data_IF_102152264948
#
_entry.id   IF_102152264948
#
_cell.length_a   1.000
_cell.length_b   1.000
_cell.length_c   1.000
_cell.angle_alpha   90.00
_cell.angle_beta   90.00
_cell.angle_gamma   90.00
#
_symmetry.space_group_name_H-M   'P 1'
#
loop_
_entity.id
_entity.type
_entity.pdbx_description
1 polymer ?
#
# COMPACT_ATOMS: atom_id res chain seq x y z
N UNK A 1 26.76 -67.13 -29.34
CA UNK A 1 25.71 -68.05 -29.37
C UNK A 1 24.82 -67.12 -30.66
N UNK A 2 24.41 -67.52 -31.18
CA UNK A 2 23.37 -67.08 -32.53
C UNK A 2 23.33 -65.95 -32.72
N UNK A 3 23.87 -65.65 -33.65
CA UNK A 3 23.58 -64.41 -35.03
C UNK A 3 22.03 -64.94 -36.23
N UNK A 4 21.37 -64.42 -36.52
CA UNK A 4 21.26 -62.76 -36.65
C UNK A 4 19.79 -62.81 -37.76
N UNK A 5 19.21 -62.05 -38.05
CA UNK A 5 18.72 -61.89 -39.25
C UNK A 5 18.24 -60.20 -39.51
N UNK A 6 19.41 -60.00 -40.55
CA UNK A 6 18.77 -58.37 -41.07
C UNK A 6 17.62 -58.53 -42.26
N UNK A 7 16.95 -57.05 -42.29
CA UNK A 7 16.92 -57.04 -44.01
C UNK A 7 16.36 -55.53 -43.99
N UNK A 8 16.45 -54.56 -45.37
CA UNK A 8 16.30 -53.76 -45.56
C UNK A 8 16.13 -53.43 -47.16
N UNK A 9 15.00 -52.71 -47.50
CA UNK A 9 14.97 -52.00 -48.95
C UNK A 9 13.72 -52.58 -49.72
N UNK A 10 12.91 -51.61 -50.50
CA UNK A 10 12.88 -50.33 -51.13
C UNK A 10 11.93 -50.22 -52.14
N UNK A 11 11.35 -49.08 -52.19
CA UNK A 11 10.01 -48.41 -52.89
C UNK A 11 9.74 -48.88 -53.87
N UNK A 12 8.56 -48.31 -54.48
CA UNK A 12 8.00 -47.97 -56.28
C UNK A 12 6.94 -47.15 -55.08
N UNK A 13 7.00 -46.15 -56.80
CA UNK A 13 6.05 -45.04 -56.95
C UNK A 13 4.78 -45.57 -58.10
N UNK A 14 3.82 -45.17 -57.97
CA UNK A 14 2.96 -44.63 -58.95
C UNK A 14 1.36 -43.89 -58.76
N UNK A 15 1.39 -42.52 -58.92
CA UNK A 15 0.68 -41.39 -60.08
C UNK A 15 -0.68 -41.60 -60.69
N UNK A 16 -1.65 -41.22 -59.85
CA UNK A 16 -2.51 -40.13 -60.70
C UNK A 16 -3.65 -40.53 -60.96
N UNK A 17 -5.40 -40.13 -61.04
CA UNK A 17 -5.61 -38.75 -61.42
C UNK A 17 -7.05 -38.37 -61.19
N UNK A 18 -7.28 -36.90 -60.54
CA UNK A 18 -8.62 -36.12 -60.91
C UNK A 18 -9.31 -37.05 -61.84
N UNK A 19 -11.15 -36.21 -61.03
CA UNK A 19 -11.40 -34.81 -60.99
C UNK A 19 -12.66 -34.88 -60.64
N UNK A 20 -12.99 -33.19 -60.02
CA UNK A 20 -13.49 -32.10 -59.82
C UNK A 20 -15.08 -32.00 -60.07
N UNK A 21 -15.58 -31.65 -58.62
CA UNK A 21 -16.60 -30.46 -59.58
C UNK A 21 -17.19 -29.78 -58.36
N UNK A 22 -16.76 -28.56 -57.83
CA UNK A 22 -17.79 -26.96 -57.50
C UNK A 22 -18.70 -27.29 -56.43
N UNK A 23 -18.81 -26.19 -55.55
CA UNK A 23 -19.25 -25.09 -54.87
C UNK A 23 -21.00 -25.15 -54.08
N UNK A 24 -21.28 -24.38 -53.40
CA UNK A 24 -21.86 -24.68 -51.95
C UNK A 24 -23.58 -24.25 -52.27
N UNK A 25 -23.85 -24.74 -50.66
CA UNK A 25 -25.65 -24.41 -50.47
C UNK A 25 -25.72 -23.77 -49.28
N UNK A 26 -25.63 -22.39 -49.33
CA UNK A 26 -26.38 -21.72 -48.13
C UNK A 26 -27.72 -21.72 -48.48
N UNK A 27 -28.43 -22.17 -47.38
CA UNK A 27 -29.64 -21.65 -47.25
C UNK A 27 -30.06 -21.06 -45.97
N UNK A 28 -30.94 -19.86 -45.67
CA UNK A 28 -31.13 -18.89 -45.00
C UNK A 28 -32.79 -19.13 -43.76
N UNK A 29 -32.34 -18.95 -42.61
CA UNK A 29 -34.06 -18.78 -41.95
C UNK A 29 -34.33 -18.20 -40.25
N UNK A 30 -34.95 -17.50 -40.34
CA UNK A 30 -35.47 -15.93 -40.34
C UNK A 30 -35.25 -15.02 -39.83
N UNK A 31 -35.13 -13.52 -40.17
CA UNK A 31 -35.88 -12.30 -39.43
C UNK A 31 -37.19 -12.79 -38.68
N UNK A 32 -37.46 -12.62 -37.46
CA UNK A 32 -38.66 -11.54 -36.79
C UNK A 32 -38.19 -10.35 -36.27
N UNK A 33 -38.65 -9.60 -36.40
CA UNK A 33 -38.52 -8.18 -35.68
C UNK A 33 -39.92 -8.09 -34.90
N UNK A 34 -39.94 -8.03 -33.64
CA UNK A 34 -40.54 -6.98 -32.69
C UNK A 34 -39.41 -6.63 -31.77
N UNK A 35 -40.23 -5.45 -31.56
CA UNK A 35 -39.10 -4.47 -30.92
C UNK A 35 -39.23 -4.54 -29.49
N UNK A 36 -38.72 -4.71 -28.81
CA UNK A 36 -39.03 -4.24 -26.97
C UNK A 36 -37.53 -3.42 -26.79
N UNK A 37 -37.68 -2.01 -26.04
CA UNK A 37 -36.72 -1.18 -26.46
C UNK A 37 -35.41 -2.03 -25.24
N UNK A 38 -34.32 -2.78 -25.55
CA UNK A 38 -33.35 -2.95 -24.32
C UNK A 38 -32.86 -1.70 -23.92
N UNK A 39 -32.82 -1.41 -22.69
CA UNK A 39 -32.36 -0.82 -21.99
C UNK A 39 -31.00 -0.98 -22.15
N UNK A 40 -29.86 0.18 -22.62
CA UNK A 40 -28.41 -0.34 -22.52
C UNK A 40 -27.74 -0.82 -21.56
N UNK A 41 -26.60 -1.32 -22.02
CA UNK A 41 -26.11 -1.69 -20.30
C UNK A 41 -25.71 -1.15 -19.56
N UNK A 42 -26.22 -0.78 -18.27
CA UNK A 42 -25.99 -0.70 -17.04
C UNK A 42 -24.52 -0.30 -17.33
N UNK A 43 -24.03 1.28 -16.81
CA UNK A 43 -22.99 1.10 -16.16
C UNK A 43 -22.45 0.31 -15.27
N UNK A 44 -21.37 -0.20 -14.68
CA UNK A 44 -20.86 -0.87 -13.73
C UNK A 44 -21.31 -0.02 -12.32
N UNK A 45 -21.95 -0.39 -11.41
CA UNK A 45 -22.55 0.60 -10.38
C UNK A 45 -20.70 1.02 -9.60
N UNK A 46 -20.44 2.43 -9.53
CA UNK A 46 -19.18 2.28 -9.25
C UNK A 46 -19.12 1.90 -7.42
N UNK A 47 -18.32 0.76 -6.47
CA UNK A 47 -18.80 0.60 -5.25
C UNK A 47 -18.74 1.01 -4.78
N UNK A 48 -19.89 1.23 -3.52
CA UNK A 48 -19.34 1.97 -2.31
C UNK A 48 -18.33 1.30 -1.19
N UNK A 49 -17.64 1.77 -0.86
CA UNK A 49 -16.05 1.46 0.45
C UNK A 49 -16.98 2.01 1.61
N UNK A 50 -17.64 0.78 1.93
CA UNK A 50 -17.56 1.21 3.90
C UNK A 50 -16.46 0.96 4.47
N UNK A 51 -15.97 1.36 5.56
CA UNK A 51 -14.86 1.72 6.31
C UNK A 51 -14.12 0.32 7.14
N UNK A 52 -15.16 -0.47 6.58
CA UNK A 52 -14.87 -2.05 7.00
C UNK A 52 -14.13 -3.19 5.99
N UNK A 53 -14.36 -2.83 4.38
CA UNK A 53 -13.88 -3.22 3.53
C UNK A 53 -12.80 -4.00 3.38
N UNK A 54 -12.53 -5.44 3.81
CA UNK A 54 -10.93 -5.64 3.03
C UNK A 54 -11.22 -6.13 1.55
N UNK A 55 -10.59 -5.55 1.04
CA UNK A 55 -10.06 -5.78 -0.58
C UNK A 55 -9.19 -7.32 -0.39
N UNK A 56 -9.77 -8.48 -0.12
CA UNK A 56 -9.33 -9.30 -0.91
C UNK A 56 -10.09 -9.79 -1.56
N UNK A 57 -8.84 -10.77 -2.84
CA UNK A 57 -9.50 -10.69 -3.92
C UNK A 57 -10.55 -12.25 -3.95
N UNK A 58 -11.47 -12.20 -4.33
CA UNK A 58 -12.48 -13.05 -4.45
C UNK A 58 -12.18 -13.36 -6.34
N UNK A 59 -11.18 -14.51 -6.41
CA UNK A 59 -10.65 -14.67 -7.51
C UNK A 59 -11.73 -15.48 -8.41
N UNK A 60 -12.36 -15.01 -9.27
CA UNK A 60 -13.07 -15.16 -10.60
C UNK A 60 -13.38 -14.56 -11.93
N UNK A 61 -12.58 -14.70 -12.43
CA UNK A 61 -12.91 -14.35 -14.28
C UNK A 61 -12.43 -13.30 -14.53
N UNK A 62 -10.71 -14.04 -15.69
CA UNK A 62 -10.08 -12.86 -16.44
C UNK A 62 -11.26 -12.03 -17.30
N UNK A 63 -10.78 -11.29 -17.42
CA UNK A 63 -11.27 -10.03 -18.30
C UNK A 63 -10.41 -8.62 -18.58
N UNK A 64 -8.99 -8.82 -19.01
CA UNK A 64 -8.17 -7.74 -19.87
C UNK A 64 -8.54 -8.21 -21.35
N UNK A 65 -9.22 -6.69 -21.41
CA UNK A 65 -8.77 -5.59 -22.41
C UNK A 65 -9.47 -4.50 -22.97
N UNK A 66 -9.09 -3.46 -23.62
CA UNK A 66 -9.03 -2.26 -24.27
C UNK A 66 -9.00 -0.80 -23.04
N UNK A 67 -7.75 -0.40 -23.18
CA UNK A 67 -7.86 0.99 -22.88
C UNK A 67 -6.63 1.40 -23.57
N UNK A 68 -6.74 1.44 -25.22
CA UNK A 68 -5.89 2.41 -26.18
C UNK A 68 -7.10 3.05 -26.93
N UNK A 69 -6.33 4.71 -26.57
CA UNK A 69 -6.95 5.84 -27.78
C UNK A 69 -7.47 6.54 -26.75
N UNK A 70 -7.38 7.47 -26.40
CA UNK A 70 -8.05 8.79 -25.84
C UNK A 70 -7.00 10.08 -26.50
N UNK A 71 -6.45 10.22 -28.04
CA UNK A 71 -6.01 11.36 -28.79
C UNK A 71 -7.33 12.72 -27.98
N UNK A 72 -6.72 13.49 -27.25
CA UNK A 72 -7.58 14.69 -26.81
C UNK A 72 -7.29 16.04 -27.60
N UNK A 73 -7.97 16.41 -28.78
CA UNK A 73 -7.85 17.53 -29.50
C UNK A 73 -8.88 18.79 -28.59
N UNK A 74 -8.01 19.70 -28.46
CA UNK A 74 -8.83 21.44 -28.11
C UNK A 74 -9.28 21.68 -29.20
N UNK A 75 -10.69 22.36 -29.06
CA UNK A 75 -10.56 23.84 -30.03
C UNK A 75 -10.77 24.74 -29.78
N UNK A 76 -9.66 25.51 -30.68
CA UNK A 76 -9.39 26.65 -30.65
C UNK A 76 -10.12 27.34 -31.39
N UNK A 77 -11.10 28.49 -31.00
CA UNK A 77 -12.25 29.01 -31.57
C UNK A 77 -11.70 30.27 -30.97
N UNK A 78 -10.90 30.95 -32.17
CA UNK A 78 -10.62 32.57 -32.26
C UNK A 78 -11.91 33.56 -32.45
N UNK A 79 -11.70 34.62 -31.53
CA UNK A 79 -12.52 35.73 -31.98
C UNK A 79 -11.73 36.78 -31.91
N UNK A 80 -11.93 38.01 -32.71
CA UNK A 80 -11.28 38.49 -33.48
C UNK A 80 -10.72 40.18 -32.93
N UNK A 81 -9.98 41.18 -32.55
CA UNK A 81 -9.61 42.30 -32.52
C UNK A 81 -10.49 43.04 -31.84
N UNK A 82 -10.03 44.02 -30.84
CA UNK A 82 -10.40 45.73 -30.70
C UNK A 82 -8.73 45.94 -30.88
N UNK A 83 -8.70 47.27 -31.16
CA UNK A 83 -7.65 48.50 -31.88
C UNK A 83 -7.46 49.25 -30.11
N UNK A 84 -6.16 49.33 -30.03
CA UNK A 84 -6.02 50.86 -29.44
C UNK A 84 -6.20 51.30 -28.43
N UNK A 85 -5.92 51.38 -27.09
CA UNK A 85 -6.15 52.14 -26.65
C UNK A 85 -4.55 52.93 -25.69
N UNK A 86 -3.63 53.17 -26.36
CA UNK A 86 -2.23 53.48 -25.64
C UNK A 86 -3.03 54.61 -25.02
N UNK A 87 -2.87 54.54 -23.55
CA UNK A 87 -2.70 55.94 -22.46
C UNK A 87 -2.70 55.75 -21.14
N UNK A 88 -1.66 56.09 -20.00
CA UNK A 88 -2.27 56.05 -18.69
C UNK A 88 -2.66 55.50 -17.68
N UNK A 89 -1.87 54.54 -17.42
CA UNK A 89 -1.49 54.87 -16.05
C UNK A 89 -0.38 53.72 -15.36
N UNK A 90 0.34 53.99 -15.02
CA UNK A 90 1.92 53.59 -14.76
C UNK A 90 2.34 53.24 -13.19
N UNK A 91 1.42 52.93 -12.31
CA UNK A 91 1.61 53.10 -10.86
C UNK A 91 0.65 51.76 -10.20
N UNK A 92 -0.55 51.13 -10.74
CA UNK A 92 -1.17 50.33 -9.99
C UNK A 92 -0.49 48.81 -10.23
N UNK A 93 0.72 48.74 -10.74
CA UNK A 93 1.18 47.13 -11.13
C UNK A 93 2.48 46.87 -10.18
N UNK A 94 3.36 48.16 -9.22
CA UNK A 94 4.21 47.82 -8.41
C UNK A 94 3.27 47.23 -6.71
N UNK A 95 2.36 47.98 -6.52
CA UNK A 95 1.84 47.78 -5.12
C UNK A 95 1.44 46.52 -5.28
N UNK A 96 0.85 45.81 -6.21
CA UNK A 96 0.25 44.44 -6.70
C UNK A 96 1.01 43.51 -6.56
N UNK A 97 2.25 43.62 -7.13
CA UNK A 97 3.55 42.50 -7.04
C UNK A 97 4.50 42.64 -5.88
N UNK A 98 4.35 43.92 -4.98
CA UNK A 98 4.97 44.01 -3.78
C UNK A 98 4.52 43.00 -2.90
N UNK A 99 2.84 42.94 -3.20
CA UNK A 99 1.64 42.58 -1.78
C UNK A 99 1.79 41.26 -2.49
N UNK A 100 1.84 40.35 -3.39
CA UNK A 100 1.76 39.24 -3.66
C UNK A 100 3.30 38.53 -3.50
N UNK A 101 4.39 39.43 -3.55
CA UNK A 101 5.57 38.97 -2.73
C UNK A 101 5.95 38.70 -1.56
N UNK A 102 4.98 39.56 -0.80
CA UNK A 102 4.83 39.89 0.39
C UNK A 102 4.00 38.27 1.28
N UNK A 103 3.15 38.13 0.43
CA UNK A 103 2.32 37.04 1.07
C UNK A 103 2.78 35.91 0.42
N UNK A 104 3.37 35.58 -0.67
CA UNK A 104 4.15 34.33 -0.87
C UNK A 104 5.57 34.15 0.15
N UNK A 105 5.98 35.38 0.71
CA UNK A 105 7.48 35.47 1.68
C UNK A 105 6.45 35.02 3.10
N UNK A 106 5.21 35.37 3.37
CA UNK A 106 4.70 35.28 4.25
C UNK A 106 4.69 33.83 4.69
N UNK A 107 3.65 33.19 3.83
CA UNK A 107 3.35 31.93 3.32
C UNK A 107 4.46 31.09 3.57
N UNK A 108 5.64 31.33 3.02
CA UNK A 108 6.60 30.50 3.11
C UNK A 108 7.16 30.50 4.69
N UNK A 109 7.61 31.45 5.31
CA UNK A 109 7.67 31.62 6.35
C UNK A 109 6.99 31.33 7.45
N UNK A 110 5.83 31.18 7.78
CA UNK A 110 4.60 30.66 8.12
C UNK A 110 5.10 29.29 8.20
N UNK A 111 5.12 28.76 6.79
CA UNK A 111 5.14 26.89 6.47
C UNK A 111 6.62 26.78 7.30
N UNK A 112 7.58 27.43 7.08
CA UNK A 112 9.14 27.00 7.80
C UNK A 112 8.56 26.73 9.13
N UNK A 113 8.05 28.03 9.68
CA UNK A 113 7.86 28.15 11.38
C UNK A 113 7.02 27.33 11.47
N UNK A 114 5.51 26.26 11.02
CA UNK A 114 4.48 25.78 11.11
C UNK A 114 5.50 24.62 11.25
N UNK A 115 6.41 23.57 10.40
CA UNK A 115 6.91 22.72 10.17
C UNK A 115 8.01 23.09 11.71
N UNK A 116 8.99 24.14 11.63
CA UNK A 116 9.85 23.56 12.82
C UNK A 116 9.37 23.71 14.05
N UNK A 117 7.75 24.36 14.41
CA UNK A 117 7.34 24.21 15.28
C UNK A 117 6.63 23.24 15.70
N UNK A 118 6.18 22.24 14.46
CA UNK A 118 5.05 21.04 14.76
C UNK A 118 6.41 19.56 14.68
N UNK A 119 7.61 20.23 14.25
CA UNK A 119 8.32 18.91 14.87
C UNK A 119 9.19 19.02 16.53
N UNK A 120 8.89 20.17 16.88
CA UNK A 120 9.37 20.26 18.41
C UNK A 120 8.65 20.13 19.17
N UNK A 121 6.98 20.14 18.62
CA UNK A 121 6.07 19.94 19.72
C UNK A 121 5.57 18.41 19.74
N UNK A 122 5.72 17.76 18.15
CA UNK A 122 5.44 15.97 18.31
C UNK A 122 6.97 15.52 19.03
N UNK A 123 8.13 15.99 19.34
CA UNK A 123 9.17 15.53 20.21
C UNK A 123 8.74 15.63 21.35
N UNK A 124 7.53 16.60 21.68
CA UNK A 124 7.68 16.94 23.67
C UNK A 124 6.66 16.53 23.50
N UNK A 125 5.26 15.81 22.56
CA UNK A 125 4.12 14.96 22.60
C UNK A 125 4.68 14.02 23.29
N UNK A 126 5.49 13.24 22.07
CA UNK A 126 6.34 11.55 22.24
C UNK A 126 7.41 11.81 23.82
N UNK A 127 7.46 12.49 24.05
CA UNK A 127 8.37 13.02 25.77
C UNK A 127 7.48 12.79 26.93
N UNK A 128 6.33 13.74 26.85
CA UNK A 128 5.06 13.48 27.67
C UNK A 128 4.46 12.07 27.44
N UNK A 129 4.47 11.67 26.73
CA UNK A 129 3.33 10.15 26.82
C UNK A 129 4.37 9.27 27.12
N UNK A 130 5.62 9.52 27.06
CA UNK A 130 7.10 8.41 27.63
C UNK A 130 7.71 8.69 29.19
N UNK A 131 6.94 9.61 29.83
CA UNK A 131 7.19 10.07 31.12
C UNK A 131 4.94 9.75 32.06
N UNK A 132 4.55 9.30 30.86
CA UNK A 132 3.38 9.18 31.73
C UNK A 132 3.24 7.88 31.71
N UNK A 133 3.77 6.91 30.99
CA UNK A 133 3.97 4.96 30.49
C UNK A 133 5.07 4.69 31.68
N UNK A 134 6.12 5.43 31.95
CA UNK A 134 7.23 5.25 33.02
C UNK A 134 6.39 4.77 34.13
N UNK A 135 5.49 5.45 34.78
CA UNK A 135 4.74 5.45 36.08
C UNK A 135 3.48 4.66 35.96
N UNK A 136 3.39 3.57 35.69
CA UNK A 136 2.75 2.23 35.63
C UNK A 136 3.39 1.18 35.63
N UNK A 137 3.48 0.24 37.33
CA UNK A 137 4.33 -0.28 37.39
C UNK A 137 3.75 -1.32 36.66
N UNK A 138 4.22 -1.84 35.18
CA UNK A 138 4.16 -2.85 34.37
C UNK A 138 4.97 -4.04 34.49
N UNK A 139 5.03 -4.91 35.26
CA UNK A 139 5.91 -6.24 35.46
C UNK A 139 5.09 -6.83 33.87
N UNK A 140 6.72 -7.24 32.84
CA UNK A 140 5.90 -7.54 31.74
C UNK A 140 5.51 -8.90 31.85
N UNK A 141 4.02 -8.80 32.29
CA UNK A 141 3.38 -10.12 31.78
C UNK A 141 2.62 -10.13 30.87
N UNK A 142 3.50 -11.51 30.03
CA UNK A 142 3.13 -11.48 28.96
C UNK A 142 1.26 -11.90 28.14
N UNK A 143 0.41 -11.00 28.91
CA UNK A 143 -0.78 -10.76 28.43
C UNK A 143 -1.50 -9.00 28.15
N UNK A 144 -1.23 -8.90 27.04
CA UNK A 144 -1.76 -7.87 26.73
C UNK A 144 -2.99 -8.12 26.42
N UNK A 145 -4.29 -7.83 26.65
CA UNK A 145 -5.45 -7.86 26.30
C UNK A 145 -5.93 -7.05 25.56
N UNK A 146 -6.48 -7.36 24.30
CA UNK A 146 -7.14 -6.26 22.89
C UNK A 146 -8.28 -6.42 23.21
N UNK A 147 -9.11 -7.59 23.94
CA UNK A 147 -10.73 -7.10 24.36
C UNK A 147 -11.19 -6.01 24.09
N UNK A 148 -12.16 -5.57 23.26
CA UNK A 148 -12.91 -4.08 23.47
C UNK A 148 -12.20 -3.74 22.74
N UNK A 149 -11.56 -3.81 21.87
CA UNK A 149 -10.59 -3.47 20.39
C UNK A 149 -10.57 -3.67 19.39
N UNK A 150 -11.32 -3.00 18.24
CA UNK A 150 -11.57 -2.98 17.10
C UNK A 150 -10.27 -2.60 16.41
N UNK A 151 -9.88 -3.29 15.28
CA UNK A 151 -8.99 -2.91 14.46
C UNK A 151 -9.53 -1.61 13.37
N UNK A 152 -8.85 -0.59 13.29
CA UNK A 152 -8.43 0.27 12.49
C UNK A 152 -7.80 0.27 11.18
N UNK A 153 -7.72 0.99 10.22
CA UNK A 153 -7.22 0.94 8.74
C UNK A 153 -6.27 1.87 8.65
N UNK A 154 -5.30 1.98 9.96
CA UNK A 154 -4.11 2.80 10.38
C UNK A 154 -2.88 2.36 10.24
N UNK A 155 -1.98 2.68 9.72
CA UNK A 155 -0.40 2.64 9.89
C UNK A 155 0.46 3.94 10.90
N UNK A 156 0.73 2.85 12.10
CA UNK A 156 1.44 3.17 13.29
C UNK A 156 2.65 4.13 12.43
N UNK A 157 3.00 4.89 11.87
CA UNK A 157 4.11 5.30 11.60
C UNK A 157 5.38 5.29 11.97
N UNK A 158 6.44 4.72 11.97
CA UNK A 158 7.76 5.15 12.71
C UNK A 158 7.30 4.89 14.30
N UNK A 159 6.93 3.47 14.29
CA UNK A 159 6.08 3.20 15.97
C UNK A 159 6.74 3.37 16.44
N UNK A 160 8.28 3.03 16.10
CA UNK A 160 9.66 2.76 17.11
C UNK A 160 9.95 3.93 17.83
N UNK A 161 9.64 5.55 17.01
CA UNK A 161 9.75 6.74 17.61
C UNK A 161 8.30 7.12 18.81
N UNK A 162 7.21 6.24 19.20
CA UNK A 162 6.39 6.16 20.22
C UNK A 162 7.02 5.83 21.72
N UNK A 163 8.21 5.45 21.47
CA UNK A 163 9.20 4.98 23.22
C UNK A 163 8.75 3.31 23.21
N UNK A 164 9.19 2.89 24.04
CA UNK A 164 9.82 1.73 24.91
C UNK A 164 7.80 0.68 24.53
N UNK A 165 6.97 1.32 24.85
CA UNK A 165 5.73 0.83 24.83
C UNK A 165 4.85 0.55 23.11
N UNK A 166 5.76 1.44 22.25
CA UNK A 166 5.26 1.34 20.94
C UNK A 166 4.47 0.37 20.49
N UNK A 167 4.20 -0.97 20.32
CA UNK A 167 3.95 -1.84 19.78
C UNK A 167 2.24 -2.13 20.46
N UNK A 168 2.34 -1.89 21.89
CA UNK A 168 1.49 -1.93 23.14
C UNK A 168 0.45 -0.84 22.64
N UNK A 169 0.73 0.27 22.86
CA UNK A 169 0.29 1.58 22.12
C UNK A 169 -0.65 1.39 21.13
N UNK A 170 0.06 1.49 19.77
CA UNK A 170 -0.57 0.87 18.81
C UNK A 170 -1.83 -0.40 18.95
N UNK A 171 -1.26 -1.46 19.23
CA UNK A 171 -2.22 -2.52 19.26
C UNK A 171 -3.50 -1.77 19.86
N UNK A 172 -3.13 -1.18 21.74
CA UNK A 172 -4.52 -0.64 22.14
C UNK A 172 -5.14 0.24 21.45
N UNK A 173 -4.77 1.09 20.21
CA UNK A 173 -5.43 2.16 19.69
C UNK A 173 -6.20 1.65 18.28
N UNK A 174 -5.91 -0.04 17.83
CA UNK A 174 -6.95 -0.77 17.13
C UNK A 174 -5.74 -0.74 15.38
N UNK A 175 -4.44 -0.52 15.93
CA UNK A 175 -3.64 -0.19 14.61
C UNK A 175 -3.55 -1.74 13.95
N UNK A 176 -4.30 -1.65 12.15
CA UNK A 176 -3.89 -2.89 11.70
C UNK A 176 -2.74 -2.91 11.41
N UNK A 177 -2.12 -1.91 10.89
CA UNK A 177 -0.64 -1.60 10.42
C UNK A 177 0.26 -0.76 10.99
N UNK A 178 1.39 -1.72 11.43
CA UNK A 178 2.57 -1.11 12.05
C UNK A 178 3.59 -0.77 11.28
N UNK A 179 4.33 0.56 11.19
CA UNK A 179 5.73 0.17 10.40
C UNK A 179 6.63 0.57 11.93
N UNK A 180 7.77 0.21 11.19
CA UNK A 180 8.99 -0.31 12.17
C UNK A 180 10.26 -0.24 11.37
N UNK A 181 10.94 1.55 11.47
CA UNK A 181 12.05 1.58 10.52
C UNK A 181 13.17 0.80 11.55
N UNK A 182 13.97 -0.05 10.03
CA UNK A 182 14.72 -1.15 10.53
C UNK A 182 16.10 -0.50 10.04
N UNK A 183 17.57 -1.07 10.89
CA UNK A 183 18.65 -1.12 10.60
C UNK A 183 19.54 -2.36 11.20
N UNK A 184 20.36 -2.88 9.86
CA UNK A 184 20.95 -3.43 10.73
C UNK A 184 22.06 -3.09 11.49
N UNK A 185 22.62 -3.96 12.82
CA UNK A 185 23.50 -3.61 13.40
C UNK A 185 24.88 -3.93 13.07
N UNK A 186 25.61 -2.90 12.10
CA UNK A 186 27.22 -3.05 12.16
C UNK A 186 27.91 -2.87 12.83
N UNK A 187 27.58 -2.55 14.73
CA UNK A 187 28.74 -2.20 15.40
C UNK A 187 29.55 -3.36 16.48
N UNK A 188 29.34 -4.59 15.86
CA UNK A 188 29.30 -5.63 16.46
C UNK A 188 30.23 -6.49 15.09
N UNK A 189 31.75 -6.64 15.17
CA UNK A 189 32.38 -6.72 14.01
C UNK A 189 32.77 -8.41 13.56
N UNK A 190 31.59 -9.11 13.81
CA UNK A 190 31.26 -10.77 13.94
C UNK A 190 30.32 -10.67 13.34
N UNK A 191 29.41 -11.58 12.51
CA UNK A 191 28.16 -11.30 11.10
C UNK A 191 27.36 -12.20 12.10
N UNK A 192 27.81 -13.42 13.25
CA UNK A 192 27.29 -14.53 14.09
C UNK A 192 26.68 -13.75 15.27
N UNK A 193 26.43 -12.11 15.33
CA UNK A 193 26.16 -11.61 16.44
C UNK A 193 25.28 -10.32 15.92
N UNK A 194 25.03 -9.56 14.35
CA UNK A 194 24.04 -8.99 13.92
C UNK A 194 22.63 -8.97 14.52
N UNK A 195 22.27 -7.80 15.15
CA UNK A 195 20.54 -8.06 15.04
C UNK A 195 20.21 -6.75 14.44
N UNK A 196 18.86 -6.53 14.23
CA UNK A 196 17.98 -5.64 13.76
C UNK A 196 17.62 -4.53 15.00
N UNK A 197 17.92 -3.64 14.78
CA UNK A 197 17.54 -2.18 15.41
C UNK A 197 16.26 -1.19 14.85
N UNK A 198 15.89 -1.05 15.95
CA UNK A 198 14.66 -0.53 15.20
C UNK A 198 15.02 1.53 15.43
N UNK A 199 14.68 2.27 14.66
CA UNK A 199 15.05 3.49 14.72
C UNK A 199 15.28 4.07 12.96
N UNK A 200 14.42 5.50 12.79
CA UNK A 200 14.65 6.32 11.94
C UNK A 200 15.67 6.61 11.20
N UNK A 201 16.68 7.33 12.20
CA UNK A 201 17.76 7.74 11.58
C UNK A 201 18.98 7.16 12.61
N UNK A 202 20.39 6.81 12.17
CA UNK A 202 21.13 5.80 12.73
C UNK A 202 21.54 6.96 14.25
N UNK A 203 21.13 7.80 14.54
CA UNK A 203 21.54 8.76 15.55
C UNK A 203 20.48 8.05 16.87
N UNK A 204 19.28 7.79 16.22
CA UNK A 204 17.94 7.26 16.98
C UNK A 204 18.38 5.77 17.37
N UNK A 205 19.51 4.43 17.77
CA UNK A 205 19.69 3.41 17.37
C UNK A 205 20.23 3.59 18.84
N UNK A 206 19.66 2.56 19.68
CA UNK A 206 20.19 1.81 20.90
C UNK A 206 20.08 0.69 20.48
N UNK A 207 21.38 0.09 20.98
CA UNK A 207 21.73 -1.31 21.22
C UNK A 207 21.27 -2.46 22.04
N UNK A 208 20.26 -1.69 22.56
CA UNK A 208 18.92 -2.63 23.49
C UNK A 208 17.86 -2.10 23.21
N UNK A 209 17.79 -1.62 22.15
CA UNK A 209 16.56 -0.86 21.20
C UNK A 209 16.14 -1.97 20.05
N UNK A 210 16.20 -3.33 20.31
CA UNK A 210 16.27 -4.24 19.17
C UNK A 210 14.81 -4.81 18.43
N UNK A 211 14.46 -4.91 17.12
CA UNK A 211 13.35 -5.12 16.59
C UNK A 211 12.76 -6.24 17.06
N UNK A 212 13.56 -7.41 17.61
CA UNK A 212 12.99 -8.72 18.35
C UNK A 212 12.44 -8.23 19.75
N UNK A 213 13.05 -7.30 20.87
CA UNK A 213 12.61 -6.97 21.62
C UNK A 213 11.49 -6.05 21.76
N UNK A 214 11.26 -5.28 21.01
CA UNK A 214 10.66 -4.50 20.96
C UNK A 214 8.79 -4.87 20.61
N UNK A 215 9.14 -5.42 19.43
CA UNK A 215 7.78 -5.89 18.51
C UNK A 215 7.60 -7.43 18.59
N UNK A 216 8.92 -8.41 18.01
CA UNK A 216 8.64 -9.40 17.93
C UNK A 216 8.26 -10.92 18.52
N UNK A 217 9.51 -10.49 19.86
CA UNK A 217 9.09 -11.47 21.13
C UNK A 217 7.58 -10.78 21.70
N UNK A 218 7.21 -10.03 22.12
CA UNK A 218 5.84 -9.49 22.13
C UNK A 218 4.80 -10.17 21.50
N UNK A 219 4.92 -9.77 20.31
CA UNK A 219 3.81 -10.37 18.95
C UNK A 219 4.09 -12.40 19.27
N UNK A 220 4.72 -12.46 19.00
CA UNK A 220 4.78 -14.13 19.20
C UNK A 220 4.08 -14.61 20.54
N UNK A 221 4.57 -14.10 21.54
CA UNK A 221 4.17 -14.35 22.73
C UNK A 221 2.14 -13.58 22.90
N UNK A 222 1.88 -13.02 22.57
CA UNK A 222 0.51 -12.84 22.05
C UNK A 222 -0.25 -13.72 21.24
N UNK A 223 0.62 -13.92 20.27
CA UNK A 223 -0.45 -14.86 19.15
C UNK A 223 -0.09 -16.32 19.89
N UNK A 224 1.13 -16.77 20.53
CA UNK A 224 1.64 -18.10 21.07
C UNK A 224 0.19 -18.33 22.55
N UNK A 225 -0.25 -16.81 22.91
CA UNK A 225 -1.09 -16.92 24.04
C UNK A 225 -2.45 -17.68 23.81
N UNK A 226 -2.62 -16.71 22.35
CA UNK A 226 -4.29 -16.65 21.78
C UNK A 226 -4.28 -17.82 21.08
N UNK A 227 -3.06 -18.91 20.80
CA UNK A 227 -3.00 -20.11 19.99
C UNK A 227 -2.68 -21.51 20.37
N UNK A 228 -2.61 -21.34 22.10
CA UNK A 228 -2.07 -22.57 22.51
C UNK A 228 -2.74 -23.63 22.45
N UNK A 229 -3.56 -23.63 22.22
CA UNK A 229 -4.17 -25.47 21.55
C UNK A 229 -4.55 -25.52 20.14
N UNK A 230 -3.83 -24.67 19.14
CA UNK A 230 -3.80 -24.45 18.07
C UNK A 230 -2.55 -25.11 17.34
N UNK A 231 -2.58 -26.14 16.07
CA UNK A 231 -1.43 -26.54 15.68
C UNK A 231 -1.62 -26.36 14.42
N UNK A 232 -0.36 -26.29 13.28
CA UNK A 232 -0.77 -25.71 11.49
C UNK A 232 -1.18 -26.90 11.14
N UNK A 233 -2.10 -27.04 10.61
CA UNK A 233 -2.28 -28.08 9.38
C UNK A 233 -4.25 -28.58 9.76
N UNK A 234 -4.73 -28.15 10.87
CA UNK A 234 -5.58 -28.06 11.03
C UNK A 234 -7.07 -27.03 10.28
N UNK A 235 -7.22 -27.24 9.23
CA UNK A 235 -8.19 -26.23 8.80
C UNK A 235 -8.51 -25.25 9.47
N UNK A 236 -7.89 -23.98 9.58
CA UNK A 236 -8.38 -22.88 9.61
C UNK A 236 -9.34 -22.22 11.10
N UNK A 237 -8.54 -22.02 12.05
CA UNK A 237 -8.63 -21.53 13.19
C UNK A 237 -7.55 -20.81 14.04
N UNK A 238 -6.78 -19.97 13.45
CA UNK A 238 -5.63 -18.93 13.98
C UNK A 238 -6.65 -18.10 14.66
N UNK A 239 -6.02 -17.48 15.66
CA UNK A 239 -6.66 -16.33 16.32
C UNK A 239 -5.65 -15.06 16.04
N UNK A 240 -5.71 -13.78 15.83
CA UNK A 240 -5.32 -13.17 15.28
C UNK A 240 -4.94 -11.75 16.76
N UNK A 241 -4.13 -11.43 16.62
CA UNK A 241 -3.86 -10.01 18.02
C UNK A 241 -5.13 -9.35 18.25
N UNK A 242 -5.97 -9.07 17.88
CA UNK A 242 -7.06 -8.73 18.12
C UNK A 242 -8.23 -10.06 18.34
N UNK A 243 -8.52 -9.52 19.78
CA UNK A 243 -9.21 -11.27 20.31
C UNK A 243 -10.91 -11.13 19.69
N UNK A 244 -11.78 -10.09 19.64
CA UNK A 244 -12.88 -9.18 19.53
C UNK A 244 -12.99 -9.72 17.74
N UNK A 245 -11.98 -9.38 16.90
CA UNK A 245 -11.91 -10.05 15.50
C UNK A 245 -10.91 -10.43 15.38
N UNK A 246 -10.86 -12.10 15.76
CA UNK A 246 -9.89 -13.08 15.64
C UNK A 246 -9.37 -13.79 14.58
N UNK A 247 -9.95 -12.89 13.36
CA UNK A 247 -9.72 -13.37 12.35
C UNK A 247 -8.97 -12.29 11.34
N UNK A 248 -9.08 -11.09 12.02
CA UNK A 248 -8.19 -9.59 11.03
C UNK A 248 -6.94 -9.80 11.24
N UNK A 249 -6.11 -9.50 10.23
CA UNK A 249 -4.68 -9.75 10.09
C UNK A 249 -4.24 -8.13 10.53
N UNK A 250 -2.85 -8.28 11.34
CA UNK A 250 -2.24 -7.09 11.55
C UNK A 250 -1.24 -7.35 10.34
N UNK A 251 -0.55 -5.82 9.70
CA UNK A 251 0.38 -6.51 8.89
C UNK A 251 1.55 -5.49 9.62
N UNK A 252 2.87 -6.01 9.46
CA UNK A 252 3.74 -5.30 9.59
C UNK A 252 4.83 -4.54 8.33
N UNK A 253 5.24 -3.69 8.73
CA UNK A 253 5.88 -2.53 7.25
C UNK A 253 7.24 -2.78 8.36
N UNK A 254 8.34 -3.17 7.44
CA UNK A 254 9.98 -3.01 7.72
C UNK A 254 10.66 -2.08 6.92
N UNK A 255 10.47 -0.98 7.27
CA UNK A 255 11.28 0.02 6.03
C UNK A 255 12.83 0.18 6.52
N UNK A 256 13.27 -0.57 5.40
CA UNK A 256 14.95 -0.80 5.69
C UNK A 256 15.37 0.29 5.08
N UNK A 257 16.52 0.55 6.28
CA UNK A 257 16.92 2.14 6.41
C UNK A 257 18.66 1.67 5.87
N UNK A 258 19.27 0.95 6.38
CA UNK A 258 20.36 0.06 5.82
C UNK A 258 20.79 -0.67 4.44
N UNK A 259 21.37 -0.95 4.26
CA UNK A 259 22.08 -1.71 2.73
C UNK A 259 20.58 -3.50 2.91
N UNK A 260 19.92 -3.05 1.65
CA UNK A 260 18.91 -4.36 1.25
C UNK A 260 19.25 -5.43 1.56
N UNK A 261 19.90 -5.57 0.89
CA UNK A 261 21.13 -7.56 0.58
C UNK A 261 21.64 -7.74 1.72
N UNK A 262 22.05 -7.35 2.54
CA UNK A 262 22.92 -7.15 3.92
C UNK A 262 21.89 -7.35 4.82
N UNK A 263 20.67 -6.33 4.99
CA UNK A 263 19.70 -6.44 5.91
C UNK A 263 19.05 -7.79 5.77
N UNK A 264 18.29 -8.19 4.36
CA UNK A 264 17.75 -9.18 4.41
C UNK A 264 17.78 -10.81 5.22
N UNK A 265 18.65 -11.19 5.07
CA UNK A 265 19.05 -12.26 5.79
C UNK A 265 18.60 -12.44 7.17
N UNK A 266 19.09 -11.35 7.89
CA UNK A 266 18.93 -10.96 9.14
C UNK A 266 16.98 -11.03 9.81
N UNK A 267 16.81 -10.53 8.47
CA UNK A 267 14.64 -10.18 8.95
C UNK A 267 14.22 -11.51 8.31
N UNK A 268 14.82 -12.14 7.44
CA UNK A 268 14.07 -13.80 7.08
C UNK A 268 14.50 -14.76 8.79
N UNK A 269 15.69 -14.78 9.23
CA UNK A 269 16.00 -15.05 10.49
C UNK A 269 15.08 -14.68 11.43
N UNK A 270 14.99 -13.24 11.78
CA UNK A 270 14.21 -12.81 12.60
C UNK A 270 12.53 -13.46 12.22
N UNK A 271 12.04 -13.39 11.29
CA UNK A 271 10.74 -13.73 11.23
C UNK A 271 10.31 -15.70 11.39
N UNK A 272 11.38 -16.36 10.93
CA UNK A 272 11.40 -17.61 11.04
C UNK A 272 10.74 -18.42 12.17
N UNK A 273 10.42 -17.82 13.39
CA UNK A 273 9.55 -18.54 14.46
C UNK A 273 8.22 -18.10 14.51
N UNK A 274 7.87 -16.62 13.56
CA UNK A 274 6.57 -16.82 12.76
C UNK A 274 6.12 -17.86 11.81
N UNK A 275 6.50 -17.96 10.66
CA UNK A 275 6.92 -18.96 9.33
C UNK A 275 6.90 -20.29 10.17
N UNK A 276 7.56 -20.73 10.78
CA UNK A 276 7.44 -22.02 11.16
C UNK A 276 6.40 -22.44 12.39
N UNK A 277 5.91 -21.33 12.98
CA UNK A 277 4.57 -21.83 13.25
C UNK A 277 2.98 -21.24 12.71
N UNK A 278 3.32 -21.26 11.79
CA UNK A 278 2.33 -20.47 10.19
C UNK A 278 1.34 -19.16 10.67
N UNK A 279 1.97 -18.47 11.46
CA UNK A 279 1.76 -17.14 11.81
C UNK A 279 1.52 -16.17 10.85
N UNK A 280 2.51 -16.62 9.70
CA UNK A 280 2.78 -15.43 8.33
C UNK A 280 1.78 -16.07 7.00
N UNK A 281 1.61 -14.66 6.87
CA UNK A 281 0.58 -14.95 5.28
C UNK A 281 1.43 -15.21 4.39
N UNK A 282 1.31 -16.41 3.63
CA UNK A 282 2.72 -16.64 2.87
C UNK A 282 1.50 -17.04 1.13
N UNK A 283 2.72 -16.79 0.17
CA UNK A 283 2.42 -16.95 -1.22
C UNK A 283 3.24 -18.10 -1.60
N UNK A 284 2.77 -19.37 -2.04
CA UNK A 284 3.83 -20.44 -3.01
C UNK A 284 3.75 -20.03 -4.15
N UNK A 285 4.73 -19.29 -5.39
CA UNK A 285 4.65 -19.19 -6.22
C UNK A 285 4.74 -20.12 -7.24
N UNK A 286 4.93 -21.59 -6.83
CA UNK A 286 4.92 -22.94 -7.85
C UNK A 286 3.85 -23.37 -7.76
N UNK A 287 3.17 -23.39 -6.31
CA UNK A 287 1.79 -23.72 -6.43
C UNK A 287 0.16 -22.52 -6.87
N UNK A 288 0.96 -20.86 -6.79
CA UNK A 288 0.19 -19.67 -7.40
C UNK A 288 -0.94 -20.22 -5.84
N UNK A 289 -0.75 -20.37 -4.57
CA UNK A 289 -1.59 -20.54 -3.29
C UNK A 289 -1.10 -19.64 -2.38
N UNK A 290 -1.89 -18.69 -2.32
CA UNK A 290 -2.15 -17.63 -0.95
C UNK A 290 -2.77 -18.08 0.22
N UNK A 291 -1.68 -18.47 1.28
CA UNK A 291 -2.59 -18.45 2.61
C UNK A 291 -2.20 -18.01 3.81
N UNK A 292 -3.39 -17.30 4.35
CA UNK A 292 -3.71 -16.31 5.34
C UNK A 292 -2.76 -16.89 6.09
N UNK A 293 -2.17 -16.05 6.79
CA UNK A 293 -2.00 -15.47 9.09
C UNK A 293 -2.34 -14.80 9.45
N UNK A 294 -2.34 -14.60 10.86
CA UNK A 294 -2.51 -13.38 11.38
C UNK A 294 -1.43 -12.10 11.52
N UNK A 295 -0.42 -12.42 11.03
CA UNK A 295 0.41 -11.39 10.60
C UNK A 295 0.79 -11.43 8.69
N UNK A 296 0.62 -10.24 8.20
CA UNK A 296 0.85 -10.10 6.47
C UNK A 296 2.12 -8.88 6.85
N UNK A 297 3.57 -9.74 6.63
CA UNK A 297 4.65 -8.55 6.53
C UNK A 297 5.02 -8.56 5.08
N UNK A 298 5.47 -6.65 5.22
CA UNK A 298 6.07 -5.81 4.03
C UNK A 298 7.20 -4.91 3.96
N UNK A 299 7.87 -5.42 2.87
CA UNK A 299 9.71 -4.81 3.14
C UNK A 299 9.09 -3.36 2.40
N UNK A 300 9.82 -2.67 3.15
CA UNK A 300 9.57 -1.08 2.36
C UNK A 300 10.73 -0.54 2.69
N UNK A 301 10.96 0.90 1.85
CA UNK A 301 12.40 1.69 2.13
C UNK A 301 13.31 0.82 0.99
N UNK A 302 14.80 0.33 1.55
CA UNK A 302 16.31 -0.52 1.07
C UNK A 302 15.13 -2.08 0.57
N UNK A 303 14.14 -2.20 0.41
CA UNK A 303 13.39 -3.05 0.57
C UNK A 303 14.19 -4.14 -0.87
N UNK A 304 14.89 -4.91 -0.97
CA UNK A 304 15.85 -5.85 -2.12
C UNK A 304 14.62 -6.36 -3.14
N UNK A 305 13.74 -6.27 -3.86
CA UNK A 305 13.01 -6.39 -4.79
C UNK A 305 12.62 -7.92 -5.39
N UNK A 306 14.14 -8.33 -5.57
CA UNK A 306 14.52 -9.29 -6.63
C UNK A 306 14.31 -10.17 -5.71
N UNK A 307 14.62 -10.30 -4.45
CA UNK A 307 14.57 -11.15 -3.14
C UNK A 307 13.22 -11.34 -2.81
N UNK A 308 12.27 -10.60 -2.88
CA UNK A 308 10.98 -10.82 -2.75
C UNK A 308 10.32 -11.42 -4.01
N UNK A 309 10.73 -10.67 -4.95
CA UNK A 309 10.06 -11.77 -6.44
C UNK A 309 10.60 -13.18 -6.54
N UNK A 310 11.55 -13.33 -6.36
CA UNK A 310 12.41 -14.46 -6.93
C UNK A 310 12.31 -15.72 -5.15
N UNK A 311 11.83 -15.34 -4.35
CA UNK A 311 11.36 -15.91 -3.58
C UNK A 311 10.22 -17.72 -3.51
N UNK A 312 10.47 -18.55 -3.54
CA UNK A 312 9.84 -19.51 -3.92
C UNK A 312 8.42 -19.50 -2.86
N UNK A 313 8.78 -19.52 -1.65
CA UNK A 313 8.24 -19.35 -0.75
C UNK A 313 7.86 -18.00 -0.03
N UNK A 314 6.91 -16.95 -0.65
CA UNK A 314 6.81 -15.47 -0.46
C UNK A 314 6.28 -15.42 1.47
N UNK A 315 6.79 -14.72 2.37
CA UNK A 315 5.95 -14.43 3.69
C UNK A 315 6.54 -12.47 3.70
N UNK A 316 7.39 -12.76 3.29
CA UNK A 316 7.44 -11.15 2.79
C UNK A 316 6.99 -10.67 1.55
N UNK A 317 6.04 -9.50 1.58
CA UNK A 317 5.22 -9.16 0.43
C UNK A 317 6.44 -7.72 0.14
N UNK A 318 5.96 -6.79 -1.11
CA UNK A 318 7.12 -5.95 -1.17
C UNK A 318 5.63 -4.13 -1.24
N UNK A 319 6.19 -3.15 -0.47
CA UNK A 319 5.49 -2.14 -1.06
C UNK A 319 5.83 -1.83 -1.86
N UNK A 320 4.84 -1.55 -2.89
CA UNK A 320 4.93 -1.07 -4.51
C UNK A 320 4.89 0.47 -4.77
N UNK A 321 5.42 1.15 -5.52
CA UNK A 321 5.52 2.68 -5.41
C UNK A 321 4.00 2.75 -6.28
N UNK A 322 2.89 3.91 -4.63
CA UNK A 322 1.70 3.56 -5.42
C UNK A 322 1.54 4.80 -6.85
N UNK A 323 2.24 5.76 -7.20
CA UNK A 323 2.81 6.64 -7.90
C UNK A 323 2.50 5.69 -9.39
N UNK A 324 3.46 5.06 -9.73
CA UNK A 324 3.98 4.39 -11.30
C UNK A 324 3.65 2.84 -10.96
N UNK A 325 2.04 2.81 -10.25
CA UNK A 325 1.70 1.40 -9.60
C UNK A 325 1.22 0.38 -11.37
N UNK A 326 0.63 1.56 -11.92
CA UNK A 326 -0.28 1.43 -13.56
C UNK A 326 1.31 1.02 -14.99
N UNK A 327 2.52 1.32 -14.42
CA UNK A 327 3.62 1.16 -14.81
C UNK A 327 4.33 -0.19 -15.22
N UNK A 328 4.34 -1.05 -15.40
CA UNK A 328 5.44 -2.41 -15.33
C UNK A 328 7.02 -2.03 -15.13
N UNK A 329 7.31 -2.65 -14.24
CA UNK A 329 8.61 -2.49 -13.92
C UNK A 329 9.49 -3.37 -14.19
N UNK A 330 11.10 -3.04 -15.14
CA UNK A 330 11.65 -4.02 -15.18
C UNK A 330 12.54 -4.46 -14.59
N UNK A 331 12.44 -5.07 -13.54
CA UNK A 331 13.65 -6.16 -12.53
C UNK A 331 14.68 -6.52 -13.25
N UNK A 332 15.77 -5.60 -12.76
CA UNK A 332 17.58 -6.26 -13.40
C UNK A 332 17.33 -7.81 -13.41
N UNK A 333 18.43 -8.22 -13.87
CA UNK A 333 19.00 -9.59 -13.77
C UNK A 333 20.25 -9.41 -12.08
N UNK A 334 19.77 -10.82 -11.56
CA UNK A 334 20.80 -10.57 -10.31
C UNK A 334 20.89 -11.92 -10.45
N UNK A 335 21.70 -12.05 -9.00
CA UNK A 335 22.14 -13.61 -8.76
C UNK A 335 20.87 -14.58 -8.64
N UNK A 336 19.77 -14.25 -8.16
CA UNK A 336 18.33 -14.17 -8.03
C UNK A 336 17.72 -15.05 -9.05
N UNK A 337 17.71 -14.59 -10.41
CA UNK A 337 17.54 -14.73 -11.76
C UNK A 337 17.07 -13.67 -12.44
N UNK A 338 16.71 -13.92 -14.15
CA UNK A 338 17.29 -13.17 -14.71
C UNK A 338 16.30 -11.83 -15.22
N UNK A 339 16.42 -10.36 -16.05
CA UNK A 339 15.89 -9.91 -16.06
C UNK A 339 14.97 -9.93 -16.33
N UNK A 340 13.40 -9.26 -15.71
CA UNK A 340 11.82 -9.91 -15.81
C UNK A 340 11.48 -8.21 -15.72
N UNK A 341 9.94 -8.40 -16.60
CA UNK A 341 9.11 -7.05 -15.82
C UNK A 341 7.89 -7.64 -15.21
N UNK A 342 7.86 -6.90 -14.17
CA UNK A 342 6.97 -7.09 -13.02
C UNK A 342 5.17 -6.04 -13.81
N UNK A 343 4.57 -6.93 -13.51
CA UNK A 343 3.33 -6.55 -13.31
C UNK A 343 3.00 -6.63 -11.56
N UNK A 344 2.46 -5.47 -10.94
CA UNK A 344 2.37 -5.22 -9.36
C UNK A 344 1.15 -6.15 -9.50
N UNK A 345 0.40 -6.76 -8.27
CA UNK A 345 -0.89 -7.35 -7.53
C UNK A 345 -0.68 -7.95 -6.30
N UNK A 346 -1.28 -8.37 -5.87
CA UNK A 346 -1.45 -8.52 -4.35
C UNK A 346 -0.72 -9.81 -3.98
N UNK A 347 -0.31 -10.11 -4.88
CA UNK A 347 0.85 -11.65 -4.36
C UNK A 347 1.99 -11.07 -4.33
N UNK A 348 2.41 -10.42 -5.07
CA UNK A 348 3.81 -9.52 -4.81
C UNK A 348 3.61 -8.25 -3.83
N UNK A 349 2.42 -7.60 -4.08
CA UNK A 349 2.56 -6.29 -3.22
C UNK A 349 1.07 -6.36 -2.93
N UNK A 350 0.35 -6.37 -1.77
CA UNK A 350 -0.57 -6.09 -0.64
C UNK A 350 -1.10 -4.42 -0.82
N UNK A 351 -0.21 -4.17 -0.66
CA UNK A 351 0.06 -2.40 -0.41
C UNK A 351 1.29 -1.49 -1.56
N UNK A 352 -0.09 -0.27 -1.62
CA UNK A 352 1.21 0.60 -2.80
C UNK A 352 0.96 1.77 -1.62
N UNK A 353 2.64 2.39 -1.79
CA UNK A 353 2.83 4.15 -1.00
C UNK A 353 3.32 4.87 -1.78
N UNK A 354 3.08 6.21 -1.22
CA UNK A 354 3.80 6.84 -2.21
C UNK A 354 3.67 8.59 -0.67
N UNK A 355 4.91 9.46 -1.06
CA UNK A 355 4.45 10.77 -0.16
C UNK A 355 3.55 11.27 -0.97
N UNK A 356 2.82 12.06 0.13
CA UNK A 356 1.95 12.75 -0.07
C UNK A 356 1.84 13.80 -1.13
N UNK A 357 1.60 13.78 -2.53
CA UNK A 357 2.00 15.07 -3.32
C UNK A 357 1.85 16.53 -2.94
N UNK A 358 3.00 17.08 -2.89
CA UNK A 358 2.66 18.77 -2.97
C UNK A 358 2.19 19.69 -3.28
N UNK A 359 1.41 18.97 -4.84
CA UNK A 359 0.58 19.65 -5.20
C UNK A 359 -1.02 19.31 -4.25
N UNK A 360 -1.03 17.95 -4.02
CA UNK A 360 -2.09 17.99 -2.83
C UNK A 360 -2.61 18.52 -2.13
N UNK A 361 -2.15 19.67 -1.58
CA UNK A 361 -1.96 20.01 -0.32
C UNK A 361 -3.06 21.39 -0.95
N UNK A 362 -3.27 22.15 -2.17
CA UNK A 362 -4.35 22.81 -3.03
C UNK A 362 -5.23 22.33 -3.08
N UNK A 363 -5.91 20.58 -2.67
CA UNK A 363 -7.25 20.42 -2.24
C UNK A 363 -7.73 21.31 -1.70
N UNK A 364 -7.10 21.97 -0.53
CA UNK A 364 -7.92 22.47 0.33
C UNK A 364 -8.00 24.07 0.24
N UNK A 365 -7.57 24.51 -0.63
CA UNK A 365 -7.67 25.57 -1.43
C UNK A 365 -8.98 26.47 -1.16
N UNK A 366 -9.00 28.01 -1.44
CA UNK A 366 -10.09 28.44 -1.53
C UNK A 366 -11.14 27.79 -2.65
N UNK A 367 -12.17 27.66 -2.07
CA UNK A 367 -13.35 27.22 -3.35
C UNK A 367 -13.13 25.57 -3.37
N UNK A 368 -12.71 24.80 -2.14
CA UNK A 368 -12.66 23.66 -2.20
C UNK A 368 -13.90 22.67 -1.63
N UNK A 369 -14.25 23.72 -0.37
CA UNK A 369 -15.46 23.28 0.07
C UNK A 369 -17.01 22.98 -0.40
N UNK A 370 -17.29 23.83 -1.61
CA UNK A 370 -18.56 24.10 -2.62
C UNK A 370 -18.83 22.82 -3.17
N UNK A 371 -18.15 21.73 -3.07
CA UNK A 371 -18.67 20.33 -3.63
C UNK A 371 -18.49 20.13 -5.29
N UNK A 372 -17.78 21.69 -5.83
CA UNK A 372 -17.50 21.27 -7.14
C UNK A 372 -16.25 20.06 -7.43
N UNK A 373 -15.69 20.34 -8.97
CA UNK A 373 -14.79 19.30 -9.22
C UNK A 373 -13.42 20.15 -8.67
N UNK A 374 -12.61 19.24 -7.88
CA UNK A 374 -11.13 19.79 -7.65
C UNK A 374 -10.00 18.71 -8.25
N UNK A 375 -9.12 19.02 -9.39
CA UNK A 375 -8.42 18.66 -9.98
C UNK A 375 -7.45 17.99 -8.78
N UNK A 376 -7.22 18.56 -7.82
CA UNK A 376 -6.16 17.81 -6.69
C UNK A 376 -6.54 16.35 -5.77
N UNK A 377 -8.03 16.71 -5.33
CA UNK A 377 -8.49 15.44 -4.53
C UNK A 377 -9.08 14.63 -5.95
N UNK A 378 -9.70 14.78 -6.98
CA UNK A 378 -9.66 14.01 -7.96
C UNK A 378 -8.48 13.16 -8.80
N UNK A 379 -7.40 14.09 -8.40
CA UNK A 379 -6.12 13.07 -9.00
C UNK A 379 -5.46 12.11 -7.42
N UNK A 380 -6.14 12.34 -6.82
CA UNK A 380 -6.09 11.14 -5.05
C UNK A 380 -6.61 10.19 -5.05
N UNK A 381 -8.01 10.64 -5.78
CA UNK A 381 -9.15 9.55 -5.71
C UNK A 381 -8.64 8.17 -6.91
N UNK A 382 -8.36 9.01 -8.07
CA UNK A 382 -7.90 8.59 -9.43
C UNK A 382 -6.86 6.96 -9.03
N UNK A 383 -5.56 7.75 -8.43
CA UNK A 383 -4.86 6.96 -7.73
C UNK A 383 -5.12 6.10 -6.89
N UNK A 384 -5.71 5.96 -5.98
CA UNK A 384 -6.47 5.26 -4.94
C UNK A 384 -7.29 4.15 -5.75
N UNK A 385 -8.38 4.60 -6.33
CA UNK A 385 -8.84 3.80 -7.51
C UNK A 385 -8.15 2.92 -8.21
N UNK A 386 -7.14 3.42 -9.00
CA UNK A 386 -6.52 2.15 -9.57
C UNK A 386 -5.59 1.31 -8.76
N UNK A 387 -4.92 1.28 -7.94
CA UNK A 387 -4.73 0.38 -6.55
C UNK A 387 -5.52 -0.49 -6.39
N UNK A 388 -6.86 0.06 -5.73
CA UNK A 388 -8.42 -0.92 -5.30
C UNK A 388 -8.72 -1.93 -6.41
N UNK A 389 -8.54 -1.27 -8.29
CA UNK A 389 -9.02 -2.12 -9.26
C UNK A 389 -7.67 -3.23 -9.65
N UNK A 390 -6.49 -2.80 -8.80
CA UNK A 390 -5.78 -3.96 -9.16
C UNK A 390 -5.70 -4.76 -7.67
N UNK A 391 -6.39 -4.57 -6.84
CA UNK A 391 -6.69 -5.39 -5.27
C UNK A 391 -5.59 -4.69 -4.11
N UNK A 392 -4.97 -3.77 -4.78
CA UNK A 392 -3.92 -3.35 -3.86
C UNK A 392 -4.00 -2.07 -3.17
N UNK A 393 -4.16 -1.97 -1.45
CA UNK A 393 -4.22 -0.90 -0.45
C UNK A 393 -3.38 0.12 -0.94
N UNK A 394 -4.18 1.51 -0.99
CA UNK A 394 -3.34 2.41 -1.62
C UNK A 394 -2.87 3.27 0.17
N UNK A 395 -1.84 3.57 0.03
CA UNK A 395 -1.57 4.45 1.47
C UNK A 395 -0.83 5.59 0.98
N UNK A 396 -0.65 7.31 1.73
CA UNK A 396 0.07 8.00 1.73
C UNK A 396 0.82 8.22 2.94
N UNK A 397 1.99 8.79 2.57
CA UNK A 397 2.55 9.67 3.84
C UNK A 397 2.92 10.23 4.11
N UNK A 398 3.89 11.41 5.13
CA UNK A 398 4.22 12.45 4.92
C UNK A 398 3.30 13.78 4.73
N UNK A 399 2.28 13.94 5.64
CA UNK A 399 1.10 15.13 5.66
C UNK A 399 2.00 15.54 6.55
N UNK A 400 1.00 16.61 6.80
CA UNK A 400 1.27 17.64 7.55
C UNK A 400 0.78 17.70 8.94
N UNK A 401 1.42 17.46 10.03
CA UNK A 401 1.14 16.89 11.29
C UNK A 401 0.64 18.36 12.11
N UNK A 402 0.90 19.31 11.74
CA UNK A 402 0.76 20.42 12.48
C UNK A 402 0.23 21.88 11.75
N UNK A 403 -0.40 22.71 12.05
CA UNK A 403 -1.13 22.67 13.54
C UNK A 403 -2.57 21.46 13.04
N UNK A 404 -2.80 21.47 14.45
CA UNK A 404 -3.96 19.82 14.29
C UNK A 404 -5.03 19.93 13.63
N UNK A 405 -5.66 20.90 13.22
CA UNK A 405 -6.87 21.43 12.18
C UNK A 405 -6.51 21.04 11.08
N UNK A 406 -5.28 21.50 10.01
CA UNK A 406 -5.15 21.18 8.94
C UNK A 406 -4.75 19.86 9.01
N UNK A 407 -3.80 19.07 10.18
CA UNK A 407 -4.03 17.17 9.90
C UNK A 407 -5.17 16.79 9.62
N UNK A 408 -6.23 17.32 10.23
CA UNK A 408 -7.91 16.75 10.32
C UNK A 408 -8.22 16.67 8.91
N UNK A 409 -8.09 18.28 8.19
CA UNK A 409 -8.35 18.07 6.95
C UNK A 409 -7.89 17.57 6.24
N UNK A 410 -6.50 17.38 5.73
CA UNK A 410 -5.33 16.24 5.36
C UNK A 410 -6.07 14.46 5.56
N UNK A 411 -6.23 14.92 6.66
CA UNK A 411 -6.85 13.05 6.76
C UNK A 411 -8.28 12.92 6.35
N UNK A 412 -8.87 14.06 6.19
CA UNK A 412 -10.42 13.72 5.74
C UNK A 412 -9.68 14.19 3.68
N UNK A 413 -8.84 14.49 3.45
CA UNK A 413 -8.81 14.72 2.58
C UNK A 413 -8.18 13.11 1.45
N UNK A 414 -7.49 12.58 1.92
CA UNK A 414 -6.95 11.54 2.13
C UNK A 414 -8.07 10.51 2.20
N UNK A 415 -8.51 10.54 3.28
CA UNK A 415 -9.83 9.34 3.49
C UNK A 415 -10.73 9.32 2.64
N UNK A 416 -11.72 10.46 2.06
CA UNK A 416 -12.40 10.97 0.78
C UNK A 416 -11.61 10.61 -0.63
N UNK A 417 -10.22 10.26 -0.40
CA UNK A 417 -9.56 9.93 -1.80
C UNK A 417 -10.38 8.30 -1.94
N UNK A 418 -10.01 7.61 -0.84
CA UNK A 418 -10.52 6.01 -1.18
C UNK A 418 -8.88 5.38 -0.42
N UNK A 419 -8.06 6.00 -0.05
CA UNK A 419 -6.57 5.24 0.30
C UNK A 419 -7.36 3.82 1.58
N UNK A 420 -6.57 3.33 1.24
CA UNK A 420 -6.95 1.71 1.89
C UNK A 420 -6.70 1.97 3.47
N UNK A 421 -5.17 2.55 3.57
CA UNK A 421 -4.50 2.67 4.96
C UNK A 421 -4.38 4.16 5.33
N UNK A 422 -4.78 5.03 5.99
CA UNK A 422 -4.14 5.57 6.45
C UNK A 422 -3.13 6.06 7.47
N UNK A 423 -2.53 6.90 7.24
CA UNK A 423 -0.84 7.08 8.02
C UNK A 423 -0.85 7.99 9.11
N UNK A 424 -0.84 7.76 10.41
CA UNK A 424 -0.72 8.17 11.40
C UNK A 424 0.73 8.23 12.24
N UNK A 425 1.35 9.45 12.78
CA UNK A 425 2.47 9.96 13.97
C UNK A 425 1.10 9.67 15.10
N UNK A 426 0.65 10.49 15.22
CA UNK A 426 -0.57 10.73 16.56
C UNK A 426 -1.82 9.79 16.57
N UNK A 427 -1.02 8.36 17.25
CA UNK A 427 -1.70 7.40 17.30
C UNK A 427 -3.02 7.52 18.39
N UNK A 428 -3.41 8.08 18.99
CA UNK A 428 -4.97 8.40 19.94
C UNK A 428 -5.31 9.46 19.52
N UNK A 429 -5.49 9.93 18.44
CA UNK A 429 -5.97 11.10 17.91
C UNK A 429 -6.37 10.59 16.85
N UNK A 430 -5.43 9.62 15.88
CA UNK A 430 -5.76 9.27 14.43
C UNK A 430 -7.30 7.70 15.01
N UNK A 431 -6.41 7.45 16.16
CA UNK A 431 -7.91 6.58 16.53
C UNK A 431 -9.62 6.70 16.85
N UNK A 432 -9.46 7.67 17.38
CA UNK A 432 -10.63 8.49 18.05
C UNK A 432 -11.40 9.03 16.62
N UNK A 433 -10.25 9.80 15.79
CA UNK A 433 -10.87 10.25 14.33
C UNK A 433 -11.33 9.06 13.46
N UNK A 434 -10.59 8.20 13.83
CA UNK A 434 -11.23 6.80 12.73
C UNK A 434 -12.53 5.80 13.62
N UNK A 435 -12.77 5.83 14.92
CA UNK A 435 -13.78 5.77 15.26
C UNK A 435 -15.11 6.27 15.19
N UNK A 436 -15.11 7.87 15.08
CA UNK A 436 -16.25 8.88 14.57
C UNK A 436 -16.27 8.68 13.23
N UNK A 437 -15.96 7.83 12.90
CA UNK A 437 -16.35 7.59 10.84
C UNK A 437 -17.01 6.32 10.28
N UNK A 438 -16.51 5.52 11.77
CA UNK A 438 -17.17 3.80 11.64
C UNK A 438 -18.65 3.93 10.62
N UNK A 439 -19.19 3.63 9.60
CA UNK A 439 -20.24 3.66 9.17
C UNK A 439 -20.44 4.85 8.44
N UNK A 440 -19.64 5.81 7.81
CA UNK A 440 -19.83 6.46 6.92
C UNK A 440 -19.40 6.23 5.66
N UNK A 441 -20.21 6.52 5.07
CA UNK A 441 -19.60 6.30 2.97
C UNK A 441 -18.42 7.43 2.74
N UNK A 442 -17.68 6.97 2.03
CA UNK A 442 -17.12 7.63 1.25
C UNK A 442 -17.37 8.42 -0.29
N UNK A 443 -17.55 9.73 -0.43
CA UNK A 443 -17.80 10.33 -1.68
C UNK A 443 -16.91 10.01 -2.65
N UNK A 444 -16.22 9.02 -3.66
CA UNK A 444 -14.94 8.50 -4.18
C UNK A 444 -15.74 9.25 -5.80
N UNK A 445 -16.70 10.50 -5.87
CA UNK A 445 -16.74 11.08 -7.36
C UNK A 445 -16.15 12.09 -7.38
N UNK A 446 -15.91 12.03 -8.37
CA UNK A 446 -15.10 13.51 -9.48
C UNK A 446 -16.09 14.13 -10.43
#
# INVERSE_FOLDING_TARGET
MSSPLFTRTSNSFTSGSSDCLLEPLLTPIPLLHTQTAATGPSRPKLDRLNTATPLLPRIKGSLYSNFWRGHWHLPWRGHRSAKDSTHCCGHARLGSCVWLVWKITLAVVIGIFLYWSGWQDARDQRLTLFNGLEQLPISINTTISTKGVTKIWANSHNDEMQGKHALILALKQGFGYIEIDIHLDTSSSTDSSLSLLAGHEVSDLNSNGTVKDLYLDPLLAILDAHNRDWTAGNEKNWTGVYEDDPREEVTLFFDIKSDGDATWPYLEAALEPFLSKGYLTTYNTTSNELVPGPLTIVGTGNTPLHRVYYSALRYIFYDAPLLELYHPYTLPASQYGPETTIHWNPTISPIASAKFPLQSYLALGPGSRGGGFNPFSCNLKLTSAIAREMGIQARWWGILHKPGWVRRMLWETVWESGAGVMNADELEDMGNWLRGREGKERSLKC
#
